data_IF_289758256656
#
_entry.id   IF_289758256656
#
_cell.length_a   1.000
_cell.length_b   1.000
_cell.length_c   1.000
_cell.angle_alpha   90.00
_cell.angle_beta   90.00
_cell.angle_gamma   90.00
#
_symmetry.space_group_name_H-M   'P 1'
#
loop_
_entity.id
_entity.type
_entity.pdbx_description
1 polymer ?
#
# COMPACT_ATOMS: atom_id res chain seq x y z
N UNK A 1 -11.53 7.21 -52.17
CA UNK A 1 -11.22 7.37 -50.74
C UNK A 1 -10.03 6.34 -50.17
N UNK A 2 -9.36 7.35 -50.62
CA UNK A 2 -7.86 6.13 -50.00
C UNK A 2 -7.79 5.42 -48.64
N UNK A 3 -7.32 4.21 -48.12
CA UNK A 3 -7.49 3.44 -47.17
C UNK A 3 -5.98 4.31 -46.59
N UNK A 4 -5.97 4.56 -45.36
CA UNK A 4 -4.75 4.91 -44.25
C UNK A 4 -4.48 3.84 -43.27
N UNK A 5 -3.95 2.61 -43.83
CA UNK A 5 -3.53 1.87 -42.73
C UNK A 5 -2.43 2.60 -41.74
N UNK A 6 -2.81 2.34 -40.56
CA UNK A 6 -2.05 2.76 -39.48
C UNK A 6 -0.53 1.84 -39.10
N UNK A 7 0.36 1.91 -39.61
CA UNK A 7 1.14 1.17 -39.21
C UNK A 7 1.88 1.67 -37.63
N UNK A 8 1.17 0.76 -37.11
CA UNK A 8 1.86 0.71 -35.58
C UNK A 8 3.14 -0.59 -35.80
N UNK A 9 4.39 0.22 -35.62
CA UNK A 9 5.35 -0.46 -35.62
C UNK A 9 5.23 -1.32 -34.30
N UNK A 10 5.32 -2.55 -34.29
CA UNK A 10 5.71 -3.44 -33.25
C UNK A 10 7.23 -3.18 -32.92
N UNK A 11 7.68 -2.21 -32.17
CA UNK A 11 9.17 -2.20 -31.51
C UNK A 11 9.36 -3.77 -31.02
N UNK A 12 9.99 -4.83 -31.43
CA UNK A 12 10.47 -5.93 -31.06
C UNK A 12 11.38 -5.86 -30.35
N UNK A 13 11.27 -5.11 -28.83
CA UNK A 13 12.70 -5.15 -27.89
C UNK A 13 13.27 -6.27 -27.85
N UNK A 14 14.59 -5.98 -28.33
CA UNK A 14 15.78 -6.91 -28.86
C UNK A 14 16.44 -7.06 -27.08
N UNK A 15 15.39 -8.28 -26.54
CA UNK A 15 15.70 -8.65 -25.20
C UNK A 15 17.55 -9.26 -25.13
N UNK A 16 17.66 -9.36 -26.52
CA UNK A 16 19.50 -9.82 -25.89
C UNK A 16 20.32 -8.72 -25.94
N UNK A 17 19.78 -7.41 -26.56
CA UNK A 17 20.77 -6.31 -26.30
C UNK A 17 20.42 -6.23 -24.62
N UNK A 18 19.35 -6.19 -23.87
CA UNK A 18 19.15 -5.89 -22.88
C UNK A 18 19.48 -6.65 -21.72
N UNK A 19 20.44 -7.77 -22.10
CA UNK A 19 21.42 -8.84 -21.21
C UNK A 19 22.65 -8.75 -21.25
N UNK A 20 23.08 -7.90 -21.91
CA UNK A 20 24.56 -7.61 -22.24
C UNK A 20 24.64 -6.99 -21.38
N UNK A 21 24.21 -5.93 -20.88
CA UNK A 21 24.39 -4.72 -20.26
C UNK A 21 24.34 -5.13 -19.00
N UNK A 22 24.02 -6.32 -18.04
CA UNK A 22 23.64 -6.04 -16.94
C UNK A 22 24.71 -5.87 -15.67
N UNK A 23 25.85 -6.45 -16.00
CA UNK A 23 26.84 -6.28 -14.54
C UNK A 23 27.04 -4.72 -14.62
N UNK A 24 27.89 -3.39 -15.56
CA UNK A 24 28.21 -2.60 -16.28
C UNK A 24 27.47 -1.23 -15.74
N UNK A 25 25.74 -1.31 -15.71
CA UNK A 25 25.07 -0.05 -15.46
C UNK A 25 25.31 0.45 -14.45
N UNK A 26 26.03 1.40 -14.33
CA UNK A 26 25.91 2.50 -13.18
C UNK A 26 25.05 2.71 -12.10
N UNK A 27 23.52 2.77 -12.74
CA UNK A 27 22.52 2.72 -12.58
C UNK A 27 22.04 1.39 -10.99
N UNK A 28 22.41 0.10 -11.88
CA UNK A 28 21.98 -1.20 -11.66
C UNK A 28 23.09 -1.37 -10.11
N UNK A 29 24.39 -1.17 -10.51
CA UNK A 29 25.39 -0.91 -9.40
C UNK A 29 24.76 0.43 -8.20
N UNK A 30 24.16 1.42 -8.31
CA UNK A 30 23.81 2.14 -7.41
C UNK A 30 22.81 1.44 -6.70
N UNK A 31 22.02 1.23 -7.31
CA UNK A 31 20.67 0.28 -6.34
C UNK A 31 20.90 -1.11 -5.81
N UNK A 32 21.30 -1.72 -6.39
CA UNK A 32 22.39 -2.45 -5.01
C UNK A 32 22.81 -2.09 -3.71
N UNK A 33 23.21 -0.72 -4.18
CA UNK A 33 24.37 -0.07 -3.15
C UNK A 33 23.19 0.86 -2.38
N UNK A 34 21.67 0.83 -2.40
CA UNK A 34 20.97 1.26 -1.31
C UNK A 34 20.05 0.32 -0.30
N UNK A 35 20.68 -0.83 -0.69
CA UNK A 35 19.83 -1.64 0.81
C UNK A 35 18.81 -1.53 1.22
N UNK A 36 17.78 -1.39 0.22
CA UNK A 36 17.11 -0.45 1.23
C UNK A 36 15.67 -1.25 0.83
N UNK A 37 14.64 -1.73 1.96
CA UNK A 37 13.49 -2.52 1.81
C UNK A 37 12.17 -1.98 2.27
N UNK A 38 10.90 -2.17 1.78
CA UNK A 38 9.49 -2.09 2.15
C UNK A 38 9.10 -3.53 2.16
N UNK A 39 9.34 -4.39 3.55
CA UNK A 39 8.73 -5.29 3.69
C UNK A 39 7.10 -5.34 4.13
N UNK A 40 6.28 -6.12 3.43
CA UNK A 40 5.07 -6.54 4.18
C UNK A 40 4.83 -7.39 4.53
N UNK A 41 4.59 -7.75 5.83
CA UNK A 41 4.59 -9.15 6.34
C UNK A 41 3.02 -9.09 6.46
N UNK A 42 1.91 -10.07 6.02
CA UNK A 42 0.53 -10.60 6.17
C UNK A 42 0.09 -11.30 7.24
N UNK A 43 -0.38 -10.79 8.21
CA UNK A 43 -0.32 -11.59 9.49
C UNK A 43 -1.15 -12.33 9.61
N UNK A 44 -2.58 -12.29 8.61
CA UNK A 44 -3.81 -12.86 8.65
C UNK A 44 -4.34 -12.55 7.20
N UNK A 45 -5.31 -13.42 6.51
CA UNK A 45 -6.24 -13.25 6.14
C UNK A 45 -7.56 -12.87 6.49
N UNK A 46 -7.84 -13.19 7.88
CA UNK A 46 -8.89 -12.56 7.89
C UNK A 46 -9.07 -11.10 8.90
N UNK A 47 -10.54 -10.68 8.13
CA UNK A 47 -11.05 -9.23 8.60
C UNK A 47 -12.27 -9.81 9.67
N UNK A 48 -12.67 -8.35 10.21
CA UNK A 48 -13.79 -8.94 10.75
C UNK A 48 -14.39 -7.38 10.47
N UNK A 49 -14.01 -6.51 8.83
CA UNK A 49 -15.06 -6.36 8.31
C UNK A 49 -15.02 -6.38 6.79
N UNK A 50 -16.34 -5.97 6.15
CA UNK A 50 -16.45 -6.19 4.83
C UNK A 50 -16.81 -4.94 3.87
N UNK A 51 -15.77 -4.73 3.57
CA UNK A 51 -15.60 -3.66 2.47
C UNK A 51 -15.90 -3.36 1.34
N UNK A 52 -16.98 -2.89 1.12
CA UNK A 52 -17.61 -2.17 -0.07
C UNK A 52 -16.63 -2.85 -1.71
N UNK A 53 -16.09 -2.28 -1.56
CA UNK A 53 -14.27 -2.13 -2.29
C UNK A 53 -13.35 -3.63 -1.68
N UNK A 54 -13.36 -4.29 -1.00
CA UNK A 54 -12.39 -4.93 -0.39
C UNK A 54 -12.14 -6.57 -1.55
N UNK A 55 -11.75 -6.73 -2.00
CA UNK A 55 -11.20 -8.08 -2.82
C UNK A 55 -10.66 -9.26 -1.84
N UNK A 56 -10.77 -9.12 -0.44
CA UNK A 56 -10.67 -10.38 0.40
C UNK A 56 -12.13 -10.24 1.21
N UNK A 57 -13.11 -10.85 -0.32
CA UNK A 57 -14.39 -11.22 -0.03
C UNK A 57 -14.32 -12.14 1.02
N UNK A 58 -16.24 -12.40 0.92
CA UNK A 58 -16.28 -13.53 2.20
C UNK A 58 -15.21 -14.24 2.38
N UNK A 59 -15.02 -14.76 3.64
CA UNK A 59 -14.09 -15.74 4.28
C UNK A 59 -14.41 -17.29 3.49
N UNK A 60 -15.29 -17.37 2.70
CA UNK A 60 -15.90 -18.37 2.33
C UNK A 60 -14.83 -18.85 0.65
N UNK A 61 -14.42 -18.32 -0.18
CA UNK A 61 -13.46 -18.49 -1.07
C UNK A 61 -12.01 -18.59 -0.56
N UNK A 62 -11.19 -18.54 0.53
CA UNK A 62 -10.30 -18.70 0.09
C UNK A 62 -9.57 -19.93 0.34
N UNK A 63 -10.59 -20.49 0.71
CA UNK A 63 -9.90 -22.41 0.74
C UNK A 63 -9.27 -23.01 -0.30
N UNK A 64 -9.76 -22.60 -1.28
CA UNK A 64 -9.06 -22.79 -2.88
C UNK A 64 -7.78 -22.78 -3.40
N UNK A 65 -6.81 -21.46 -3.00
CA UNK A 65 -6.11 -20.91 -3.37
C UNK A 65 -4.93 -21.41 -2.47
N UNK A 66 -4.06 -22.85 -2.67
CA UNK A 66 -3.45 -23.78 -2.26
C UNK A 66 -2.55 -22.49 -1.78
N UNK A 67 -1.84 -21.60 -2.05
CA UNK A 67 -0.95 -20.61 -1.79
C UNK A 67 -1.78 -19.39 -0.16
N UNK A 68 -2.59 -19.62 0.22
CA UNK A 68 -2.68 -19.17 1.09
C UNK A 68 -4.01 -19.10 2.41
N UNK A 69 -2.40 -20.04 3.05
CA UNK A 69 -3.49 -20.09 4.52
C UNK A 69 -3.95 -18.75 5.31
N UNK A 70 -4.82 -18.67 5.39
CA UNK A 70 -5.75 -17.95 6.64
C UNK A 70 -4.82 -17.37 7.63
N UNK A 71 -3.90 -18.18 8.19
CA UNK A 71 -3.41 -17.74 9.29
C UNK A 71 -1.56 -18.04 8.75
N UNK A 72 -0.18 -17.36 9.71
CA UNK A 72 0.87 -17.62 9.55
C UNK A 72 1.59 -19.01 10.09
N UNK A 73 1.83 -19.82 8.97
CA UNK A 73 1.70 -21.31 9.22
C UNK A 73 3.24 -21.36 9.39
N UNK A 74 4.59 -20.32 8.86
CA UNK A 74 5.63 -20.35 8.81
C UNK A 74 6.20 -20.03 10.32
N UNK A 75 7.39 -20.66 10.78
CA UNK A 75 8.49 -20.59 12.09
C UNK A 75 9.00 -18.37 12.01
N UNK A 76 7.56 -17.87 12.60
CA UNK A 76 8.63 -15.74 12.43
C UNK A 76 10.05 -15.90 13.21
N UNK A 77 10.37 -17.01 13.37
CA UNK A 77 12.16 -16.52 13.52
C UNK A 77 12.30 -16.48 12.44
N UNK A 78 11.90 -17.02 11.47
CA UNK A 78 12.73 -16.93 9.80
C UNK A 78 13.29 -15.33 9.62
N UNK A 79 11.98 -14.39 9.92
CA UNK A 79 12.12 -13.20 9.63
C UNK A 79 13.23 -12.14 9.80
N UNK A 80 13.75 -13.00 11.27
CA UNK A 80 15.49 -12.11 11.08
C UNK A 80 16.23 -12.43 10.29
N UNK A 81 16.19 -13.30 9.23
CA UNK A 81 17.35 -13.48 7.90
C UNK A 81 17.19 -11.96 7.36
N UNK A 82 16.22 -10.86 7.49
CA UNK A 82 15.94 -9.67 6.92
C UNK A 82 16.76 -8.82 7.91
N UNK A 83 17.39 -9.35 9.09
CA UNK A 83 18.24 -8.06 9.46
C UNK A 83 19.38 -7.75 9.14
N UNK A 84 20.24 -8.25 7.99
CA UNK A 84 20.89 -7.71 7.06
C UNK A 84 20.92 -6.26 5.91
N UNK A 85 19.47 -7.14 6.21
CA UNK A 85 19.10 -5.15 5.08
C UNK A 85 19.08 -3.83 6.34
N UNK A 86 20.12 -3.09 5.41
CA UNK A 86 20.31 -1.88 5.97
C UNK A 86 19.42 -0.40 6.19
N UNK A 87 18.32 -0.65 5.29
CA UNK A 87 17.39 0.33 5.65
C UNK A 87 16.29 -0.50 5.72
N UNK A 88 15.40 -1.31 6.18
CA UNK A 88 14.58 -2.01 6.38
C UNK A 88 12.98 -1.19 7.00
N UNK A 89 12.18 -1.35 6.46
CA UNK A 89 10.94 -0.96 6.78
C UNK A 89 10.14 -1.83 6.75
N UNK A 90 9.65 -2.15 7.66
CA UNK A 90 8.81 -3.54 7.79
C UNK A 90 6.93 -2.73 8.37
N UNK A 91 6.07 -3.50 7.17
CA UNK A 91 4.40 -3.04 7.42
C UNK A 91 3.99 -3.95 7.69
N UNK A 92 3.36 -3.78 8.90
CA UNK A 92 2.12 -4.91 9.39
C UNK A 92 1.18 -4.88 8.49
N UNK A 93 0.50 -6.07 7.58
CA UNK A 93 -0.53 -5.22 6.67
C UNK A 93 -1.29 -6.91 6.80
N UNK A 94 -2.56 -7.35 6.48
CA UNK A 94 -3.24 -8.24 5.50
C UNK A 94 -4.78 -7.93 5.45
N UNK A 95 -5.99 -9.00 6.22
CA UNK A 95 -7.12 -8.96 6.37
C UNK A 95 -6.98 -7.64 7.25
N UNK A 96 -6.70 -8.16 8.60
CA UNK A 96 -6.90 -7.05 9.16
C UNK A 96 -5.30 -7.88 10.17
N UNK A 97 -4.78 -6.79 10.53
CA UNK A 97 -3.59 -7.37 10.92
C UNK A 97 -3.31 -7.31 12.98
N UNK A 98 -4.30 -6.27 13.32
CA UNK A 98 -4.62 -6.32 15.00
C UNK A 98 -5.19 -7.48 15.51
N UNK A 99 -5.76 -8.39 14.68
CA UNK A 99 -6.40 -9.87 15.09
C UNK A 99 -5.41 -10.07 15.39
N UNK A 100 -3.83 -10.08 15.33
CA UNK A 100 -2.92 -10.56 15.41
C UNK A 100 -1.91 -9.99 16.07
N UNK A 101 -2.29 -9.22 17.11
CA UNK A 101 -1.67 -8.47 17.93
C UNK A 101 0.26 -9.00 18.46
N UNK A 102 -0.76 -10.25 18.93
CA UNK A 102 0.54 -11.29 19.64
C UNK A 102 1.66 -11.39 18.71
N UNK A 103 1.57 -12.05 16.99
CA UNK A 103 3.11 -11.72 16.38
C UNK A 103 3.60 -10.91 16.26
N UNK A 104 3.09 -9.41 15.86
CA UNK A 104 3.00 -8.03 16.35
C UNK A 104 4.07 -8.27 17.77
N UNK A 105 3.97 -8.20 18.95
CA UNK A 105 4.80 -8.36 19.72
C UNK A 105 5.83 -9.16 19.79
N UNK A 106 5.94 -10.43 18.57
CA UNK A 106 6.76 -11.23 18.72
C UNK A 106 7.66 -10.63 17.75
N UNK A 107 7.38 -10.55 16.81
CA UNK A 107 8.16 -10.13 15.26
C UNK A 107 8.63 -8.55 15.73
N UNK A 108 8.68 -7.60 16.10
CA UNK A 108 9.30 -6.54 16.47
C UNK A 108 10.48 -6.36 17.08
N UNK A 109 11.15 -6.99 18.46
CA UNK A 109 12.42 -7.84 18.69
C UNK A 109 12.53 -8.23 17.99
N UNK A 110 12.39 -9.13 16.65
CA UNK A 110 12.87 -10.06 16.23
C UNK A 110 14.15 -8.83 15.20
N UNK A 111 14.13 -8.17 14.87
CA UNK A 111 13.78 -6.60 13.65
C UNK A 111 14.37 -5.23 14.64
N UNK A 112 15.60 -5.60 15.02
CA UNK A 112 15.64 -3.94 16.33
C UNK A 112 15.92 -2.76 15.09
N UNK A 113 16.62 -3.22 14.39
CA UNK A 113 16.85 -2.19 13.59
C UNK A 113 16.06 -1.54 12.40
N UNK A 114 14.84 -2.23 12.23
CA UNK A 114 13.32 -1.88 11.42
C UNK A 114 12.56 -0.48 11.60
N UNK A 115 12.24 -0.07 10.66
CA UNK A 115 11.25 0.79 11.11
C UNK A 115 10.03 0.23 10.68
N UNK A 116 9.04 -0.13 11.76
CA UNK A 116 7.84 -0.62 11.87
C UNK A 116 6.54 0.81 11.02
N UNK A 117 5.86 0.31 10.61
CA UNK A 117 4.73 0.44 10.09
C UNK A 117 3.24 -0.20 10.50
N UNK A 118 2.38 0.18 10.67
CA UNK A 118 0.72 -0.58 10.61
C UNK A 118 -0.16 -0.25 9.77
N UNK A 119 -0.69 -1.14 9.03
CA UNK A 119 -1.73 -0.44 7.73
C UNK A 119 -3.22 -1.19 8.73
N UNK A 120 -4.09 -0.83 8.88
CA UNK A 120 -5.18 -1.12 9.99
C UNK A 120 -6.60 -0.44 9.55
N UNK A 121 -7.74 -1.40 9.47
CA UNK A 121 -8.69 -0.66 9.61
C UNK A 121 -9.04 0.30 10.99
N UNK A 122 -8.73 -0.05 12.17
CA UNK A 122 -8.69 0.99 13.22
C UNK A 122 -9.46 0.16 14.32
N UNK A 123 -10.38 -0.42 13.88
CA UNK A 123 -11.21 -1.16 14.94
C UNK A 123 -10.51 -1.57 16.50
N UNK A 124 -9.87 -2.29 15.97
CA UNK A 124 -8.62 -3.16 17.50
C UNK A 124 -7.22 -2.31 17.88
N UNK A 125 -7.46 -1.06 17.39
CA UNK A 125 -6.55 -0.11 17.63
C UNK A 125 -6.02 0.40 19.56
N UNK A 126 -7.44 0.06 19.49
CA UNK A 126 -7.05 0.52 20.99
C UNK A 126 -6.72 -1.00 22.09
N UNK A 127 -7.06 -1.62 21.75
CA UNK A 127 -5.96 -3.17 22.07
C UNK A 127 -4.61 -3.35 22.12
N UNK A 128 -4.13 -2.59 21.05
CA UNK A 128 -2.64 -2.02 21.48
C UNK A 128 -1.94 -1.59 23.00
N UNK A 129 -0.99 -2.05 23.24
CA UNK A 129 -0.42 -1.23 24.56
C UNK A 129 0.21 -0.58 24.47
N UNK A 130 0.15 1.08 25.10
CA UNK A 130 1.09 2.05 24.84
C UNK A 130 2.43 2.11 24.01
N UNK A 131 3.30 1.26 24.75
CA UNK A 131 4.47 1.02 24.36
C UNK A 131 4.99 0.37 23.19
N UNK A 132 4.03 -0.28 22.51
CA UNK A 132 3.99 -1.49 21.03
C UNK A 132 3.69 0.08 20.32
N UNK A 133 2.19 1.17 20.44
CA UNK A 133 2.23 1.83 19.59
C UNK A 133 3.27 2.86 19.06
N UNK A 134 4.07 3.09 20.57
CA UNK A 134 5.01 3.87 20.06
C UNK A 134 6.73 3.28 19.58
N UNK A 135 6.15 1.89 19.39
CA UNK A 135 7.41 1.34 18.77
C UNK A 135 7.05 1.65 16.84
N UNK A 136 5.81 1.96 16.83
CA UNK A 136 5.50 2.27 14.97
C UNK A 136 6.18 3.93 14.62
N UNK A 137 6.62 3.60 13.69
CA UNK A 137 7.50 4.72 12.87
C UNK A 137 6.16 5.85 12.13
N UNK A 138 5.40 4.81 11.42
CA UNK A 138 3.78 5.36 10.75
C UNK A 138 3.03 4.39 11.56
N UNK A 139 1.59 4.88 11.41
CA UNK A 139 0.37 3.83 11.28
C UNK A 139 -0.90 4.58 10.10
N UNK A 140 -0.97 3.80 9.26
CA UNK A 140 -2.23 4.48 8.52
C UNK A 140 -3.42 3.57 8.55
N UNK A 141 -4.03 4.61 8.65
CA UNK A 141 -5.79 3.64 9.60
C UNK A 141 -6.46 4.11 8.41
N UNK A 142 -7.59 3.29 8.01
CA UNK A 142 -8.16 3.19 6.82
C UNK A 142 -9.46 3.73 7.42
N UNK A 143 -10.05 5.56 6.39
CA UNK A 143 -10.93 5.97 6.86
C UNK A 143 -10.77 6.93 5.35
N UNK A 144 -12.11 6.98 4.94
CA UNK A 144 -12.37 7.19 3.32
C UNK A 144 -12.96 8.53 3.29
N UNK A 145 -12.65 9.56 4.08
CA UNK A 145 -13.72 11.00 3.92
C UNK A 145 -14.44 11.24 5.50
N UNK A 146 -15.25 11.82 4.68
CA UNK A 146 -16.64 12.16 5.81
C UNK A 146 -17.05 11.16 6.57
N UNK A 147 -18.09 11.38 7.22
CA UNK A 147 -18.82 10.29 8.17
C UNK A 147 -19.21 9.46 7.16
N UNK A 148 -20.03 9.94 6.03
CA UNK A 148 -21.25 9.34 5.24
C UNK A 148 -20.19 8.89 4.42
N UNK A 149 -18.92 8.94 3.97
CA UNK A 149 -18.30 8.24 2.62
C UNK A 149 -17.73 6.98 3.55
N UNK A 150 -17.15 7.75 4.98
CA UNK A 150 -16.65 5.95 5.56
C UNK A 150 -17.59 5.30 6.01
N UNK A 151 -19.06 5.63 6.75
CA UNK A 151 -19.66 4.64 7.31
C UNK A 151 -19.91 3.80 5.88
N UNK A 152 -20.79 4.02 4.54
CA UNK A 152 -21.06 3.69 3.47
C UNK A 152 -20.19 2.65 3.77
N UNK A 153 -18.92 2.60 3.17
CA UNK A 153 -17.82 1.84 2.38
C UNK A 153 -17.16 0.88 3.93
N UNK A 154 -17.16 1.26 4.93
CA UNK A 154 -16.95 0.00 5.93
C UNK A 154 -17.50 0.04 7.18
N UNK A 155 -18.91 0.52 7.02
CA UNK A 155 -19.74 0.20 8.33
C UNK A 155 -20.57 1.03 9.11
N UNK A 156 -21.22 1.37 9.63
CA UNK A 156 -22.13 2.23 10.10
C UNK A 156 -21.70 2.75 11.39
N UNK A 157 -21.19 4.08 11.59
CA UNK A 157 -20.86 4.46 13.37
C UNK A 157 -18.79 4.30 12.79
N UNK A 158 -18.48 3.58 12.09
CA UNK A 158 -17.07 3.32 12.08
C UNK A 158 -16.11 4.89 11.94
N UNK A 159 -16.75 6.02 11.00
CA UNK A 159 -16.20 6.79 11.53
C UNK A 159 -15.89 7.53 12.76
N UNK A 160 -17.05 7.86 13.35
CA UNK A 160 -16.88 8.38 14.94
C UNK A 160 -15.90 7.26 15.36
N UNK A 161 -16.08 6.04 15.49
CA UNK A 161 -15.18 5.39 16.30
C UNK A 161 -13.59 5.47 15.95
N UNK A 162 -13.44 5.53 14.65
CA UNK A 162 -11.41 6.03 14.11
C UNK A 162 -11.41 7.10 14.39
N UNK A 163 -12.41 8.19 14.49
CA UNK A 163 -11.79 9.47 14.99
C UNK A 163 -11.26 8.87 16.45
N UNK A 164 -12.14 8.51 17.07
CA UNK A 164 -12.28 8.60 18.72
C UNK A 164 -10.60 7.78 18.71
N UNK A 165 -10.67 6.99 18.29
CA UNK A 165 -9.19 6.06 18.07
C UNK A 165 -7.64 6.46 17.54
N UNK A 166 -8.04 7.32 16.84
CA UNK A 166 -7.09 8.13 16.26
C UNK A 166 -6.91 9.96 17.21
N UNK A 167 -7.46 10.13 17.91
CA UNK A 167 -7.45 11.12 19.04
C UNK A 167 -6.99 10.02 19.98
N UNK A 168 -7.12 8.56 20.82
CA UNK A 168 -6.65 8.00 21.52
C UNK A 168 -4.84 7.85 21.47
N UNK A 169 -4.41 7.35 20.25
CA UNK A 169 -2.87 7.26 19.67
C UNK A 169 -2.56 8.21 20.24
N UNK A 170 -2.96 9.75 19.68
CA UNK A 170 -1.83 11.20 20.35
C UNK A 170 -1.88 11.44 21.66
N UNK A 171 -3.52 11.16 22.17
CA UNK A 171 -3.52 11.71 23.46
C UNK A 171 -3.23 10.91 24.76
N UNK A 172 -3.66 8.96 24.35
CA UNK A 172 -2.89 8.22 25.43
C UNK A 172 -1.74 7.41 25.20
N UNK A 173 -1.21 7.29 23.87
CA UNK A 173 -0.24 6.52 23.49
C UNK A 173 0.74 7.52 23.67
N UNK A 174 0.41 8.60 23.03
CA UNK A 174 1.63 9.92 23.03
C UNK A 174 2.13 9.19 21.58
N UNK A 175 1.44 8.55 20.99
CA UNK A 175 2.38 8.43 19.51
C UNK A 175 2.70 9.52 18.50
N UNK A 176 3.96 10.07 18.56
CA UNK A 176 4.50 11.02 17.73
C UNK A 176 4.93 10.60 16.15
N UNK A 177 4.62 9.52 15.76
CA UNK A 177 5.21 8.82 14.34
C UNK A 177 3.95 9.23 13.62
N UNK A 178 4.10 9.22 11.80
CA UNK A 178 3.11 9.59 11.22
C UNK A 178 2.00 9.26 11.21
N UNK A 179 0.84 9.69 11.56
CA UNK A 179 -0.45 9.11 11.50
C UNK A 179 -1.06 9.60 10.15
N UNK A 180 -1.26 8.69 9.35
CA UNK A 180 -1.31 8.99 7.94
C UNK A 180 -3.22 8.46 7.56
N UNK A 181 -4.21 8.94 7.02
CA UNK A 181 -5.57 8.82 6.62
C UNK A 181 -5.30 8.26 5.46
N UNK A 182 -5.89 6.76 5.64
CA UNK A 182 -5.43 5.87 4.24
C UNK A 182 -6.92 6.02 3.67
N UNK A 183 -7.23 6.36 2.52
CA UNK A 183 -8.52 6.64 1.41
C UNK A 183 -8.34 4.69 0.69
N UNK A 184 -9.44 4.68 -0.11
CA UNK A 184 -9.66 3.92 -1.23
C UNK A 184 -10.81 4.77 -1.32
N UNK A 185 -10.29 5.21 -2.48
CA UNK A 185 -11.42 6.32 -3.21
C UNK A 185 -12.13 5.80 -4.37
N UNK A 186 -13.60 5.32 -4.56
CA UNK A 186 -14.48 4.70 -5.51
C UNK A 186 -15.09 6.01 -5.84
N UNK A 187 -15.88 5.30 -7.37
CA UNK A 187 -16.96 6.17 -7.84
C UNK A 187 -17.96 7.07 -7.28
N UNK A 188 -18.12 6.91 -5.59
CA UNK A 188 -18.65 7.73 -4.69
C UNK A 188 -18.29 8.53 -4.10
N UNK A 189 -16.85 8.67 -3.97
CA UNK A 189 -16.23 9.75 -3.44
C UNK A 189 -15.77 11.19 -3.82
N UNK A 190 -16.28 12.27 -3.24
CA UNK A 190 -15.48 13.65 -3.44
C UNK A 190 -14.17 13.50 -3.09
N UNK A 191 -12.92 13.74 -3.96
CA UNK A 191 -11.66 13.33 -3.45
C UNK A 191 -11.34 14.81 -2.80
N UNK A 192 -11.83 15.99 -3.19
CA UNK A 192 -11.60 17.11 -3.25
C UNK A 192 -11.78 17.15 -1.50
N UNK A 193 -13.09 17.26 -1.07
CA UNK A 193 -13.98 17.06 -0.05
C UNK A 193 -13.29 16.26 0.88
N UNK A 194 -13.17 14.84 0.94
CA UNK A 194 -12.40 14.28 1.66
C UNK A 194 -11.33 14.36 1.31
N UNK A 195 -10.55 14.72 0.94
CA UNK A 195 -9.12 15.27 1.32
C UNK A 195 -8.89 16.09 2.33
N UNK A 196 -9.61 17.07 2.02
CA UNK A 196 -9.96 18.31 2.55
C UNK A 196 -10.59 18.40 4.04
N UNK A 197 -11.23 17.70 4.09
CA UNK A 197 -12.13 16.85 5.39
C UNK A 197 -11.09 16.57 6.59
N UNK A 198 -10.50 15.50 5.97
CA UNK A 198 -8.96 14.67 6.96
C UNK A 198 -8.10 15.34 7.33
N UNK A 199 -7.38 16.58 6.84
CA UNK A 199 -6.80 17.33 6.80
C UNK A 199 -6.89 18.34 8.14
N UNK A 200 -8.05 19.16 7.48
CA UNK A 200 -8.65 19.71 8.76
C UNK A 200 -9.09 19.53 10.19
N UNK A 201 -9.16 17.96 10.71
CA UNK A 201 -9.34 17.43 11.64
C UNK A 201 -8.02 17.39 12.64
N UNK A 202 -7.05 17.73 12.19
CA UNK A 202 -5.46 17.87 12.53
C UNK A 202 -5.57 17.08 13.66
N UNK A 203 -5.77 15.48 12.93
CA UNK A 203 -5.24 14.42 13.76
C UNK A 203 -4.41 13.87 13.22
N UNK A 204 -4.10 13.60 11.85
CA UNK A 204 -3.55 13.31 10.87
C UNK A 204 -2.64 13.99 10.30
N UNK A 205 -1.30 13.37 10.29
CA UNK A 205 -0.10 14.15 9.62
C UNK A 205 -0.47 14.45 8.44
N UNK A 206 -0.70 13.13 7.79
CA UNK A 206 -0.78 12.98 6.36
C UNK A 206 -2.36 12.78 5.28
N UNK A 207 -2.55 12.52 4.63
CA UNK A 207 -3.57 11.62 3.92
C UNK A 207 -2.91 11.46 2.65
N UNK A 208 -3.54 9.96 2.34
CA UNK A 208 -3.26 9.11 1.57
C UNK A 208 -3.89 8.51 0.58
N UNK A 209 -4.25 8.17 -0.87
CA UNK A 209 -5.56 7.73 -1.39
C UNK A 209 -5.06 6.55 -2.36
N UNK A 210 -5.46 5.87 -2.62
CA UNK A 210 -5.35 4.57 -3.89
C UNK A 210 -6.48 4.83 -4.67
N UNK A 211 -7.16 4.37 -5.67
CA UNK A 211 -8.12 4.35 -6.62
C UNK A 211 -8.36 3.09 -6.06
N UNK A 212 -10.18 2.84 -6.27
CA UNK A 212 -10.32 1.36 -6.09
C UNK A 212 -10.08 0.73 -6.93
N UNK A 213 -9.62 -0.44 -7.78
CA UNK A 213 -9.55 -0.97 -8.93
C UNK A 213 -9.52 -2.46 -8.80
N UNK A 214 -10.73 -2.81 -9.69
CA UNK A 214 -11.22 -4.42 -9.44
C UNK A 214 -10.40 -4.64 -10.62
N UNK A 215 -9.70 -5.86 -9.99
CA UNK A 215 -8.52 -6.93 -10.55
C UNK A 215 -8.71 -7.76 -11.40
N UNK A 216 -10.58 -7.92 -10.95
CA UNK A 216 -11.13 -9.61 -11.40
C UNK A 216 -12.37 -8.55 -11.39
N UNK A 217 -12.23 -9.73 -13.23
CA UNK A 217 -14.04 -9.02 -13.81
C UNK A 217 -15.26 -9.78 -12.75
N UNK A 218 -14.96 -11.27 -12.38
CA UNK A 218 -15.98 -11.39 -11.75
C UNK A 218 -16.40 -11.04 -10.42
N UNK A 219 -15.79 -10.00 -10.14
CA UNK A 219 -16.49 -9.63 -8.80
C UNK A 219 -17.65 -8.82 -8.56
N UNK A 220 -19.02 -8.70 -7.72
CA UNK A 220 -20.05 -9.20 -7.30
C UNK A 220 -20.86 -7.91 -8.26
N UNK A 221 -21.92 -8.24 -8.77
CA UNK A 221 -22.45 -7.35 -9.91
C UNK A 221 -22.98 -6.08 -9.07
N UNK A 222 -22.83 -6.25 -7.63
CA UNK A 222 -23.66 -5.16 -7.05
C UNK A 222 -22.45 -4.06 -7.12
N UNK A 223 -20.88 -3.97 -7.21
CA UNK A 223 -20.31 -2.90 -7.42
C UNK A 223 -19.71 -2.51 -8.40
N UNK A 224 -19.98 -3.43 -9.86
CA UNK A 224 -19.63 -3.42 -11.40
C UNK A 224 -20.42 -2.60 -11.88
N UNK A 225 -22.09 -2.41 -11.30
CA UNK A 225 -23.63 -1.68 -11.79
C UNK A 225 -22.98 0.01 -11.59
N UNK A 226 -22.39 0.39 -10.18
CA UNK A 226 -21.93 1.40 -9.74
C UNK A 226 -21.25 2.05 -10.25
N UNK A 227 -19.29 1.23 -10.73
CA UNK A 227 -18.74 1.61 -11.63
C UNK A 227 -18.81 2.06 -13.02
N UNK A 228 -19.52 0.93 -13.46
CA UNK A 228 -19.28 0.98 -14.95
C UNK A 228 -19.82 2.18 -15.95
N UNK A 229 -21.46 2.24 -15.16
CA UNK A 229 -22.12 3.74 -16.12
C UNK A 229 -22.08 4.60 -15.66
N UNK A 230 -21.63 5.00 -14.68
CA UNK A 230 -21.05 6.26 -13.99
C UNK A 230 -19.21 6.70 -13.54
N UNK A 231 -18.80 5.93 -13.81
CA UNK A 231 -17.20 5.95 -13.72
C UNK A 231 -16.24 7.27 -14.36
N UNK A 232 -16.71 7.22 -15.88
CA UNK A 232 -16.45 7.97 -16.55
C UNK A 232 -16.78 9.03 -16.54
N UNK A 233 -18.23 9.73 -16.01
CA UNK A 233 -18.22 10.71 -15.28
C UNK A 233 -17.64 11.58 -14.24
N UNK A 234 -18.06 10.28 -13.09
CA UNK A 234 -17.31 10.83 -11.78
C UNK A 234 -15.83 11.36 -11.72
N UNK A 235 -15.28 10.18 -12.85
CA UNK A 235 -13.58 10.44 -13.35
C UNK A 235 -13.43 11.91 -13.64
N UNK A 236 -14.08 12.36 -14.47
CA UNK A 236 -13.84 13.48 -15.07
C UNK A 236 -14.82 14.71 -14.15
N UNK A 237 -15.99 14.63 -14.15
CA UNK A 237 -16.33 16.08 -13.31
C UNK A 237 -16.11 15.89 -11.72
N UNK A 238 -16.08 15.17 -10.92
CA UNK A 238 -15.45 14.97 -9.56
C UNK A 238 -13.95 14.55 -9.37
N UNK A 239 -13.17 13.26 -10.33
CA UNK A 239 -11.86 13.20 -9.43
C UNK A 239 -11.19 14.32 -10.22
N UNK A 240 -11.00 14.10 -11.47
CA UNK A 240 -9.98 15.01 -11.97
C UNK A 240 -9.88 16.58 -11.51
N UNK A 241 -11.35 17.18 -11.24
CA UNK A 241 -11.95 18.40 -11.29
C UNK A 241 -11.40 18.41 -9.26
N UNK A 242 -11.17 17.35 -8.61
CA UNK A 242 -11.13 17.41 -7.03
C UNK A 242 -9.64 17.69 -7.19
N UNK A 243 -8.62 16.80 -7.84
CA UNK A 243 -7.20 16.59 -7.84
C UNK A 243 -7.02 18.04 -8.43
N UNK A 244 -7.66 18.61 -9.17
CA UNK A 244 -7.15 20.00 -9.82
C UNK A 244 -7.22 21.17 -8.75
N UNK A 245 -8.34 20.94 -8.08
CA UNK A 245 -8.23 22.04 -6.85
C UNK A 245 -7.51 21.57 -5.32
N UNK A 246 -7.32 20.51 -5.64
CA UNK A 246 -6.08 19.86 -4.40
C UNK A 246 -4.50 20.52 -4.64
N UNK A 247 -4.19 20.10 -6.33
CA UNK A 247 -3.29 21.15 -6.80
C UNK A 247 -3.04 22.27 -6.65
N UNK A 248 -4.01 22.67 -6.55
CA UNK A 248 -4.28 24.79 -6.20
C UNK A 248 -4.06 24.98 -4.83
N UNK A 249 -4.50 24.19 -4.72
CA UNK A 249 -4.78 24.82 -2.93
C UNK A 249 -2.93 24.36 -2.28
N UNK A 250 -2.66 23.00 -2.35
CA UNK A 250 -1.35 22.74 -1.89
C UNK A 250 -0.41 23.45 -2.61
N UNK A 251 -0.52 24.41 -4.12
CA UNK A 251 0.75 24.95 -4.83
C UNK A 251 0.37 26.71 -3.71
N UNK A 252 -0.71 27.04 -3.61
CA UNK A 252 -1.21 27.89 -2.90
C UNK A 252 -0.32 28.30 -1.84
N UNK A 253 -0.67 27.21 -0.85
CA UNK A 253 0.05 27.11 0.50
C UNK A 253 1.35 26.80 0.70
N UNK A 254 2.13 26.33 -0.20
CA UNK A 254 3.49 26.26 -0.74
C UNK A 254 3.91 27.43 -0.70
N UNK A 255 3.59 28.32 -1.72
CA UNK A 255 3.90 29.85 -1.41
C UNK A 255 3.55 30.23 -0.02
N UNK A 256 2.92 30.07 0.47
CA UNK A 256 2.99 30.71 1.69
C UNK A 256 4.16 29.75 3.06
N UNK A 257 4.58 29.03 2.52
CA UNK A 257 5.50 28.50 3.36
C UNK A 257 5.18 27.12 3.99
N UNK A 258 3.66 27.10 3.69
CA UNK A 258 2.95 25.51 4.53
C UNK A 258 2.86 24.85 3.31
N UNK A 259 3.29 23.13 3.93
CA UNK A 259 3.17 22.13 3.21
C UNK A 259 2.03 21.40 3.40
N UNK A 260 1.31 20.99 2.62
CA UNK A 260 0.33 20.06 3.09
C UNK A 260 0.26 18.80 2.77
N UNK A 261 0.01 18.13 3.76
CA UNK A 261 0.19 16.49 4.65
C UNK A 261 -0.62 16.21 3.21
N UNK A 262 -0.41 15.82 2.06
CA UNK A 262 -0.69 15.43 0.62
C UNK A 262 0.20 14.24 0.08
N UNK A 263 0.21 13.19 0.45
CA UNK A 263 1.35 11.80 0.21
C UNK A 263 1.61 11.95 -1.73
N UNK A 264 0.52 11.87 -2.27
CA UNK A 264 0.83 11.73 -3.44
C UNK A 264 1.58 12.40 -4.64
N UNK A 265 1.20 13.93 -3.85
CA UNK A 265 1.99 15.47 -4.17
C UNK A 265 3.43 15.60 -3.52
N UNK A 266 3.47 14.98 -2.18
CA UNK A 266 5.10 15.06 -1.39
C UNK A 266 5.52 14.09 -2.39
N UNK A 267 5.36 13.14 -2.61
CA UNK A 267 5.88 12.17 -4.14
C UNK A 267 6.69 12.47 -5.24
N UNK A 268 5.64 13.11 -5.55
CA UNK A 268 5.98 14.09 -6.86
C UNK A 268 7.10 14.77 -6.72
N UNK A 269 7.15 15.69 -5.69
CA UNK A 269 7.76 17.12 -5.29
C UNK A 269 9.08 16.61 -5.01
N UNK A 270 8.91 15.36 -4.31
CA UNK A 270 10.84 14.54 -3.66
C UNK A 270 11.29 14.49 -4.93
N UNK A 271 10.85 13.66 -6.31
CA UNK A 271 10.93 13.65 -7.51
C UNK A 271 11.95 14.38 -8.01
N UNK A 272 10.65 15.67 -8.16
CA UNK A 272 11.07 16.54 -9.14
C UNK A 272 12.57 17.50 -8.76
N UNK A 273 12.46 17.86 -7.38
CA UNK A 273 13.59 18.30 -6.21
C UNK A 273 14.61 17.37 -6.32
N UNK A 274 14.70 16.16 -6.40
CA UNK A 274 16.01 15.34 -6.33
C UNK A 274 16.68 15.16 -7.85
N UNK A 275 15.59 15.33 -8.54
CA UNK A 275 15.87 15.11 -10.13
C UNK A 275 16.23 13.90 -10.64
N UNK A 276 15.30 12.32 -10.10
CA UNK A 276 15.38 11.41 -10.02
C UNK A 276 14.64 10.98 -11.23
N UNK A 277 15.22 10.51 -12.17
CA UNK A 277 14.16 9.43 -13.54
C UNK A 277 13.42 8.84 -13.19
N UNK A 278 11.86 8.51 -13.21
CA UNK A 278 11.59 7.70 -12.46
C UNK A 278 11.69 6.18 -13.10
N UNK A 279 12.38 5.27 -12.91
CA UNK A 279 12.29 4.06 -13.58
C UNK A 279 11.66 3.00 -13.37
N UNK A 280 11.10 2.93 -11.88
CA UNK A 280 10.16 1.98 -11.65
C UNK A 280 9.17 1.94 -11.24
N UNK A 281 8.16 1.53 -11.45
CA UNK A 281 7.00 1.30 -10.43
C UNK A 281 6.66 2.24 -9.41
N UNK A 282 5.93 3.51 -8.84
CA UNK A 282 6.45 4.36 -7.72
C UNK A 282 6.09 3.84 -6.70
N UNK A 283 5.11 2.39 -6.23
CA UNK A 283 5.26 2.00 -5.08
C UNK A 283 5.84 1.01 -5.01
N UNK A 284 7.14 0.82 -5.71
CA UNK A 284 8.44 0.25 -5.43
C UNK A 284 8.21 -1.79 -5.68
N UNK A 285 6.63 -2.33 -6.21
CA UNK A 285 6.26 -3.78 -6.19
C UNK A 285 7.60 -4.38 -6.71
N UNK A 286 8.12 -5.33 -6.12
CA UNK A 286 8.84 -6.36 -6.46
C UNK A 286 10.39 -5.56 -6.87
N UNK A 287 10.38 -4.28 -6.67
CA UNK A 287 11.83 -3.75 -6.80
C UNK A 287 12.25 -3.30 -5.48
N UNK A 288 11.99 -3.10 -4.39
CA UNK A 288 12.29 -2.39 -3.23
C UNK A 288 11.02 -2.52 -2.30
N UNK A 289 9.59 -3.18 -2.61
CA UNK A 289 8.82 -3.72 -1.99
C UNK A 289 8.51 -5.09 -2.22
N UNK A 290 7.87 -6.00 -0.94
CA UNK A 290 8.23 -7.41 -0.59
C UNK A 290 7.31 -7.43 -0.01
N UNK A 291 6.32 -8.53 -0.19
CA UNK A 291 5.23 -9.47 0.43
C UNK A 291 5.75 -10.41 1.02
N UNK A 292 5.72 -10.50 2.42
CA UNK A 292 5.71 -12.07 3.15
C UNK A 292 4.01 -12.95 3.18
N UNK A 293 3.75 -13.68 2.31
CA UNK A 293 2.36 -14.50 2.83
C UNK A 293 2.04 -14.62 4.21
N UNK A 294 0.94 -15.30 4.46
CA UNK A 294 0.52 -15.64 5.75
C UNK A 294 1.20 -17.51 5.38
N UNK A 295 1.54 -17.54 4.15
CA UNK A 295 1.86 -19.36 4.21
C UNK A 295 3.63 -19.18 3.76
N UNK A 296 4.15 -17.98 3.96
CA UNK A 296 5.63 -17.80 3.74
C UNK A 296 6.16 -17.76 2.56
N UNK A 297 5.51 -17.49 1.77
CA UNK A 297 5.87 -17.29 0.24
C UNK A 297 6.77 -15.61 0.51
N UNK A 298 7.66 -15.54 -0.47
CA UNK A 298 7.55 -14.04 -0.94
C UNK A 298 6.93 -13.23 -2.23
N UNK A 299 6.25 -12.37 -2.29
CA UNK A 299 5.66 -11.99 -3.62
C UNK A 299 6.02 -10.52 -3.74
N UNK A 300 5.61 -10.32 -4.90
CA UNK A 300 6.19 -8.63 -5.07
C UNK A 300 4.65 -7.58 -4.25
N UNK A 301 3.73 -8.17 -4.71
CA UNK A 301 2.62 -7.09 -4.07
C UNK A 301 1.97 -7.67 -2.87
N UNK A 302 1.42 -7.09 -2.10
CA UNK A 302 0.21 -7.92 -1.23
C UNK A 302 -0.95 -8.08 -1.39
N UNK A 303 -1.86 -7.04 -2.45
CA UNK A 303 -2.90 -6.89 -3.17
C UNK A 303 -3.17 -8.02 -4.53
N UNK A 304 -1.56 -8.50 -4.39
CA UNK A 304 -2.03 -9.66 -5.84
C UNK A 304 -1.74 -10.71 -5.95
N UNK A 305 -2.36 -11.16 -4.59
CA UNK A 305 -1.87 -12.97 -4.15
C UNK A 305 -1.58 -13.73 -5.41
N UNK A 306 -2.65 -13.58 -6.46
CA UNK A 306 -2.24 -14.48 -7.43
C UNK A 306 -0.89 -14.00 -8.58
N UNK A 307 -0.32 -13.58 -8.13
CA UNK A 307 1.08 -13.62 -8.98
C UNK A 307 1.86 -14.40 -8.14
N UNK A 308 3.01 -15.62 -9.31
CA UNK A 308 3.33 -16.99 -8.58
C UNK A 308 4.77 -15.89 -7.44
N UNK A 309 4.94 -17.13 -6.62
CA UNK A 309 5.52 -16.39 -5.54
C UNK A 309 6.68 -16.01 -6.46
N UNK A 310 8.10 -15.26 -5.78
CA UNK A 310 8.98 -14.77 -5.79
C UNK A 310 10.33 -15.70 -5.70
N UNK A 311 9.88 -16.16 -4.25
CA UNK A 311 10.85 -16.51 -3.34
C UNK A 311 10.43 -16.81 -2.25
N UNK A 312 10.71 -17.91 -1.23
CA UNK A 312 9.69 -18.78 -0.23
C UNK A 312 10.99 -18.32 1.15
N UNK A 313 10.70 -17.76 1.84
CA UNK A 313 11.43 -17.79 3.51
C UNK A 313 11.96 -19.16 4.23
N UNK A 314 11.22 -19.96 3.97
CA UNK A 314 11.58 -20.91 4.33
C UNK A 314 12.69 -21.95 4.25
N UNK A 315 12.85 -21.57 2.61
CA UNK A 315 14.19 -22.50 2.10
C UNK A 315 15.61 -21.98 2.99
N UNK A 316 16.39 -23.12 3.01
CA UNK A 316 17.38 -22.84 3.99
C UNK A 316 18.26 -21.60 3.29
N UNK A 317 18.69 -21.85 1.83
CA UNK A 317 19.25 -21.14 1.12
C UNK A 317 19.16 -19.61 0.67
N UNK A 318 17.69 -18.93 1.61
CA UNK A 318 16.89 -17.74 1.31
C UNK A 318 17.79 -16.72 1.64
N UNK A 319 18.71 -15.75 0.67
CA UNK A 319 19.04 -14.69 0.41
C UNK A 319 17.78 -13.61 0.37
N UNK A 320 18.15 -12.81 0.84
CA UNK A 320 17.09 -11.29 0.53
C UNK A 320 17.62 -10.34 -0.82
N UNK A 321 18.73 -10.62 -1.11
CA UNK A 321 19.79 -10.41 -2.15
C UNK A 321 18.99 -10.53 -3.03
N UNK A 322 18.65 -11.91 -3.22
CA UNK A 322 18.10 -12.77 -4.71
C UNK A 322 16.53 -11.88 -5.26
N UNK A 323 15.81 -11.02 -3.94
CA UNK A 323 14.74 -10.83 -4.44
C UNK A 323 14.75 -9.48 -5.58
N UNK A 324 16.26 -8.48 -5.31
CA UNK A 324 16.61 -7.80 -6.32
C UNK A 324 16.68 -7.94 -8.17
N UNK A 325 16.86 -9.53 -7.93
CA UNK A 325 17.55 -9.86 -8.96
C UNK A 325 16.49 -10.54 -9.74
N UNK A 326 14.92 -9.91 -9.65
CA UNK A 326 14.00 -10.64 -10.23
C UNK A 326 13.47 -9.84 -11.45
N UNK A 327 13.71 -10.14 -12.64
CA UNK A 327 12.93 -9.58 -13.66
C UNK A 327 11.12 -9.40 -14.00
N UNK A 328 10.69 -9.49 -13.22
CA UNK A 328 9.14 -10.15 -12.72
C UNK A 328 8.18 -9.17 -13.02
N UNK A 329 8.33 -7.62 -13.09
CA UNK A 329 7.32 -6.92 -12.57
C UNK A 329 7.24 -5.64 -14.05
N UNK A 330 7.98 -5.51 -14.80
CA UNK A 330 7.63 -4.51 -15.81
C UNK A 330 6.09 -4.75 -16.52
N UNK A 331 5.56 -6.64 -16.46
CA UNK A 331 4.44 -6.14 -17.19
C UNK A 331 3.03 -6.22 -16.70
N UNK A 332 3.01 -6.55 -15.32
CA UNK A 332 1.76 -6.60 -14.84
C UNK A 332 1.05 -4.96 -13.95
N UNK A 333 1.57 -4.27 -14.17
CA UNK A 333 1.64 -2.75 -13.38
C UNK A 333 1.68 -1.57 -14.87
N UNK A 334 2.24 -2.09 -15.69
CA UNK A 334 2.25 -0.86 -17.27
C UNK A 334 0.82 -0.25 -17.62
#
# INVERSE_FOLDING_TARGET
VPNTESNILHQQVDLDRLNKNKDNDPITQKLIKEDKMLLFITLTQKCQLNCGYCGNGSNEDIEDIVAHNPEVIYDVNLIKKFNKVKDLAVCFYGGEPLLRIPLIEQIIPLLPNAKFCLQTNGVCLKQLKPEIVRKFNTILVSIDGDEATTDFNRGKGMYKMLIKHCKWLRENCKFTGDLIARMTCSGINDIYKSVTHLLNLGIFDHVHWQLDVEWDSDMDARYTNHLAEGFVDWKDRIYNVGITNLMKDFIENLKKGKVLGIVPFLGLIKIFIKGEKVKRILCGSGSDSFNITTSGYINCCPIAPEIDPIDDIRREDFDHKNLYDTELIAGFCQ
#
